data_IF_539829076568
#
_entry.id   IF_539829076568
#
_cell.length_a   1.000
_cell.length_b   1.000
_cell.length_c   1.000
_cell.angle_alpha   90.00
_cell.angle_beta   90.00
_cell.angle_gamma   90.00
#
_symmetry.space_group_name_H-M   'P 1'
#
loop_
_entity.id
_entity.type
_entity.pdbx_description
1 polymer ?
#
# COMPACT_ATOMS: atom_id res chain seq x y z
N UNK A 1 -27.80 -65.02 35.09
CA UNK A 1 -26.58 -64.79 34.46
C UNK A 1 -26.83 -64.20 32.55
N UNK A 2 -28.02 -63.70 32.01
CA UNK A 2 -27.23 -62.36 31.65
C UNK A 2 -27.34 -62.45 29.97
N UNK A 3 -28.55 -62.36 29.17
CA UNK A 3 -28.16 -61.83 27.81
C UNK A 3 -27.24 -60.58 28.12
N UNK A 4 -26.41 -60.67 26.69
CA UNK A 4 -26.31 -60.15 25.50
C UNK A 4 -25.91 -59.98 24.09
N UNK A 5 -26.33 -60.18 23.00
CA UNK A 5 -25.65 -60.25 21.47
C UNK A 5 -24.64 -59.36 21.11
N UNK A 6 -23.71 -59.81 20.36
CA UNK A 6 -22.65 -59.10 20.15
C UNK A 6 -22.57 -57.61 19.40
N UNK A 7 -22.17 -56.88 19.20
CA UNK A 7 -22.07 -55.34 18.80
C UNK A 7 -21.67 -55.67 17.10
N UNK A 8 -22.94 -54.90 16.96
CA UNK A 8 -22.87 -54.59 15.48
C UNK A 8 -21.92 -53.54 15.59
N UNK A 9 -20.55 -53.76 14.49
CA UNK A 9 -19.29 -52.63 14.24
C UNK A 9 -20.53 -51.96 13.24
N UNK A 10 -20.32 -50.60 13.70
CA UNK A 10 -21.29 -49.41 12.64
C UNK A 10 -19.95 -48.66 12.85
N UNK A 11 -19.20 -48.20 11.63
CA UNK A 11 -18.63 -47.57 11.06
C UNK A 11 -18.73 -45.42 11.88
N UNK A 12 -18.37 -45.46 12.69
CA UNK A 12 -18.36 -43.88 13.48
C UNK A 12 -17.70 -43.06 12.04
N UNK A 13 -18.40 -42.16 11.44
CA UNK A 13 -17.97 -41.29 10.64
C UNK A 13 -16.89 -40.10 11.54
N UNK A 14 -16.02 -39.80 10.84
CA UNK A 14 -15.47 -38.70 11.80
C UNK A 14 -16.09 -37.40 11.70
N UNK A 15 -16.00 -36.55 13.09
CA UNK A 15 -16.68 -35.78 13.57
C UNK A 15 -15.34 -34.50 12.62
N UNK A 16 -16.30 -33.91 11.62
CA UNK A 16 -16.05 -32.38 11.44
C UNK A 16 -16.27 -31.83 12.16
N UNK A 17 -14.95 -31.55 12.87
CA UNK A 17 -14.31 -30.36 13.43
C UNK A 17 -14.29 -28.92 13.14
N UNK A 18 -15.30 -28.82 12.37
CA UNK A 18 -15.51 -27.40 11.64
C UNK A 18 -15.94 -26.74 12.83
N UNK A 19 -14.83 -26.07 13.54
CA UNK A 19 -14.73 -24.84 13.99
C UNK A 19 -14.99 -23.65 12.78
N UNK A 20 -16.04 -23.18 12.69
CA UNK A 20 -16.21 -22.31 11.89
C UNK A 20 -16.00 -20.58 12.83
N UNK A 21 -14.58 -20.25 12.85
CA UNK A 21 -14.39 -19.32 13.13
C UNK A 21 -15.49 -18.36 12.93
N UNK A 22 -15.90 -17.34 13.71
CA UNK A 22 -16.43 -15.93 13.24
C UNK A 22 -16.02 -15.52 11.97
N UNK A 23 -17.06 -15.44 11.40
CA UNK A 23 -17.01 -14.27 10.13
C UNK A 23 -17.43 -13.41 10.39
N UNK A 24 -16.13 -12.12 11.22
CA UNK A 24 -15.82 -11.03 11.28
C UNK A 24 -16.31 -10.85 9.90
N UNK A 25 -17.82 -9.77 10.06
CA UNK A 25 -17.37 -8.73 8.34
C UNK A 25 -16.38 -8.31 7.81
N UNK A 26 -15.67 -8.59 7.21
CA UNK A 26 -14.54 -7.71 6.74
C UNK A 26 -14.75 -6.20 6.13
N UNK A 27 -14.26 -5.31 7.08
CA UNK A 27 -15.12 -4.47 6.28
C UNK A 27 -14.61 -3.83 5.02
N UNK A 28 -15.08 -3.61 3.68
CA UNK A 28 -14.56 -3.63 2.90
C UNK A 28 -13.23 -2.27 2.68
N UNK A 29 -11.99 -2.72 2.21
CA UNK A 29 -11.16 -1.71 2.16
C UNK A 29 -10.89 -0.10 1.71
N UNK A 30 -12.54 0.56 1.07
CA UNK A 30 -12.92 1.82 0.69
C UNK A 30 -13.39 1.95 2.49
N UNK A 31 -14.18 1.63 2.97
CA UNK A 31 -14.56 1.70 4.14
C UNK A 31 -13.61 1.65 5.29
N UNK A 32 -12.72 0.83 5.22
CA UNK A 32 -11.31 1.38 6.18
C UNK A 32 -10.07 2.54 5.46
N UNK A 33 -10.50 2.80 4.44
CA UNK A 33 -9.58 3.82 4.07
C UNK A 33 -10.70 4.86 4.65
N UNK A 34 -11.85 5.29 4.47
CA UNK A 34 -12.81 6.15 4.73
C UNK A 34 -12.85 6.58 6.26
N UNK A 35 -12.69 5.25 6.95
CA UNK A 35 -12.25 5.38 8.45
C UNK A 35 -11.13 5.89 8.99
N UNK A 36 -10.15 5.48 8.55
CA UNK A 36 -9.11 6.11 8.74
C UNK A 36 -9.04 8.01 8.25
N UNK A 37 -9.05 8.12 7.28
CA UNK A 37 -9.50 9.35 6.46
C UNK A 37 -10.15 10.00 8.10
N UNK A 38 -11.05 9.95 8.27
CA UNK A 38 -11.89 10.16 9.17
C UNK A 38 -11.28 10.68 10.31
N UNK A 39 -10.16 9.61 10.84
CA UNK A 39 -9.18 9.45 12.10
C UNK A 39 -8.46 10.88 11.69
N UNK A 40 -8.07 10.78 10.61
CA UNK A 40 -6.53 11.57 10.35
C UNK A 40 -7.39 13.39 10.67
N UNK A 41 -8.44 13.38 9.90
CA UNK A 41 -9.22 14.83 9.83
C UNK A 41 -9.09 15.11 11.50
N UNK A 42 -10.28 14.40 12.33
CA UNK A 42 -10.34 14.40 13.50
C UNK A 42 -8.70 14.85 14.45
N UNK A 43 -7.50 14.20 13.81
CA UNK A 43 -6.66 14.50 14.38
C UNK A 43 -5.92 15.52 14.18
N UNK A 44 -6.06 16.19 12.87
CA UNK A 44 -5.88 17.74 12.21
C UNK A 44 -6.42 19.07 13.23
N UNK A 45 -8.31 18.78 13.53
CA UNK A 45 -8.63 19.39 13.90
C UNK A 45 -8.65 19.37 15.81
N UNK A 46 -7.64 18.47 16.15
CA UNK A 46 -7.52 18.81 17.41
C UNK A 46 -6.24 18.96 17.83
N UNK A 47 -5.57 19.50 16.34
CA UNK A 47 -3.93 20.20 16.42
C UNK A 47 -2.68 18.89 16.79
N UNK A 48 -3.43 17.55 16.60
CA UNK A 48 -2.41 16.65 17.36
C UNK A 48 -1.26 16.56 15.67
N UNK A 49 -0.86 17.51 14.95
CA UNK A 49 -0.15 17.05 13.70
C UNK A 49 0.86 18.61 13.92
N UNK A 50 0.26 19.40 14.71
CA UNK A 50 1.65 21.12 14.58
C UNK A 50 1.83 20.63 16.15
N UNK A 51 1.38 20.30 17.15
CA UNK A 51 1.24 20.94 18.86
C UNK A 51 2.29 19.78 19.15
N UNK A 52 3.18 19.65 19.51
CA UNK A 52 4.26 18.52 19.94
C UNK A 52 4.88 18.96 21.39
N UNK A 53 4.66 18.17 22.54
CA UNK A 53 5.41 18.02 23.63
C UNK A 53 4.14 18.92 24.15
N UNK A 54 2.85 18.67 23.77
CA UNK A 54 1.66 19.72 25.06
C UNK A 54 1.24 18.20 25.39
N UNK A 55 0.51 18.51 27.22
CA UNK A 55 -0.16 17.14 27.37
C UNK A 55 -1.55 17.11 26.80
N UNK A 56 -1.72 15.04 26.24
CA UNK A 56 -2.80 15.48 25.34
C UNK A 56 -4.05 15.51 26.24
N UNK A 57 -4.78 16.55 26.24
CA UNK A 57 -6.60 16.76 26.04
C UNK A 57 -7.08 15.00 26.27
N UNK A 58 -8.11 14.95 27.41
CA UNK A 58 -9.16 14.02 27.28
C UNK A 58 -9.09 13.17 25.58
N UNK A 59 -10.01 14.04 24.35
CA UNK A 59 -10.18 13.89 23.09
C UNK A 59 -9.45 13.26 22.66
N UNK A 60 -7.98 13.90 22.18
CA UNK A 60 -6.69 13.41 21.92
C UNK A 60 -6.78 11.62 22.61
N UNK A 61 -6.79 11.84 23.55
CA UNK A 61 -6.53 10.23 24.19
C UNK A 61 -7.76 9.70 23.85
N UNK A 62 -8.74 9.70 23.97
CA UNK A 62 -10.24 9.05 23.02
C UNK A 62 -9.61 8.60 21.55
N UNK A 63 -9.18 9.52 20.77
CA UNK A 63 -8.53 9.57 19.44
C UNK A 63 -7.56 8.29 19.16
N UNK A 64 -7.13 8.42 20.13
CA UNK A 64 -5.37 7.61 20.01
C UNK A 64 -6.22 6.14 20.65
N UNK A 65 -7.02 5.70 21.68
CA UNK A 65 -7.60 4.82 22.13
C UNK A 65 -8.32 4.18 20.93
N UNK A 66 -9.21 4.97 20.59
CA UNK A 66 -10.05 4.22 19.06
C UNK A 66 -9.22 3.99 17.41
N UNK A 67 -8.02 4.52 17.89
CA UNK A 67 -6.77 4.32 16.61
C UNK A 67 -6.74 3.14 16.82
N UNK A 68 -5.85 2.64 18.25
CA UNK A 68 -5.03 1.84 18.65
C UNK A 68 -6.05 0.22 17.90
N UNK A 69 -7.60 0.47 18.65
CA UNK A 69 -8.50 -0.44 18.67
C UNK A 69 -9.30 -1.05 16.92
N UNK A 70 -8.70 0.27 15.79
CA UNK A 70 -9.03 -0.04 14.84
C UNK A 70 -7.95 -0.30 13.98
N UNK A 71 -6.78 -0.19 14.49
CA UNK A 71 -5.38 -0.90 13.35
C UNK A 71 -5.52 -1.83 13.48
N UNK A 72 -5.78 -3.15 14.12
CA UNK A 72 -6.27 -4.32 14.08
C UNK A 72 -6.67 -4.90 12.71
N UNK A 73 -8.01 -4.15 12.41
CA UNK A 73 -8.59 -4.55 11.63
C UNK A 73 -7.75 -4.35 10.35
N UNK A 74 -7.14 -3.34 10.04
CA UNK A 74 -6.48 -2.78 9.04
C UNK A 74 -4.84 -3.45 8.67
N UNK A 75 -4.40 -3.90 9.99
CA UNK A 75 -3.26 -4.62 9.63
C UNK A 75 -3.77 -6.39 8.85
N UNK A 76 -5.05 -7.01 9.55
CA UNK A 76 -5.41 -8.19 8.59
C UNK A 76 -5.83 -7.66 7.62
N UNK A 77 -6.52 -6.51 7.03
CA UNK A 77 -6.49 -6.57 5.38
C UNK A 77 -5.29 -6.25 4.57
N UNK A 78 -4.25 -5.93 4.97
CA UNK A 78 -3.17 -5.32 4.84
C UNK A 78 -2.38 -6.91 4.39
N UNK A 79 -2.31 -7.52 5.82
CA UNK A 79 -1.92 -9.03 5.53
C UNK A 79 -2.31 -9.79 4.59
N UNK A 80 -3.71 -9.99 4.11
CA UNK A 80 -4.19 -10.92 3.61
C UNK A 80 -4.84 -10.32 2.12
N UNK A 81 -5.49 -9.14 2.27
CA UNK A 81 -5.97 -8.41 1.08
C UNK A 81 -5.26 -8.58 -0.51
N UNK A 82 -5.66 -7.91 -1.33
CA UNK A 82 -5.44 -8.02 -2.32
C UNK A 82 -4.17 -7.32 -2.58
N UNK A 83 -3.59 -6.72 -3.89
CA UNK A 83 -2.45 -6.00 -4.14
C UNK A 83 -3.33 -4.57 -4.12
N UNK A 84 -4.30 -4.64 -4.96
CA UNK A 84 -5.12 -3.31 -4.31
C UNK A 84 -5.68 -2.83 -2.99
N UNK A 85 -5.77 -3.69 -2.06
CA UNK A 85 -5.67 -3.32 -1.00
C UNK A 85 -4.59 -2.78 -0.13
N UNK A 86 -3.35 -3.62 -0.53
CA UNK A 86 -2.31 -2.94 -0.11
C UNK A 86 -2.08 -1.72 -0.44
N UNK A 87 -1.93 -1.35 -1.62
CA UNK A 87 -1.57 -0.06 -2.01
C UNK A 87 -2.07 1.03 -1.49
N UNK A 88 -3.96 0.79 -1.33
CA UNK A 88 -4.86 1.80 -1.07
C UNK A 88 -4.30 2.07 0.69
N UNK A 89 -4.21 1.00 1.34
CA UNK A 89 -4.42 1.75 2.47
C UNK A 89 -2.88 2.20 3.72
N UNK A 90 -1.92 1.23 2.92
CA UNK A 90 -0.96 1.51 3.85
C UNK A 90 -0.13 2.32 3.92
N UNK A 91 -0.12 3.62 3.31
CA UNK A 91 -0.05 4.73 3.38
C UNK A 91 -1.35 5.31 4.56
N UNK A 92 -1.97 5.55 4.86
CA UNK A 92 -3.23 5.77 5.81
C UNK A 92 -2.68 5.24 7.13
N UNK A 93 -2.66 3.74 7.06
CA UNK A 93 -1.97 3.20 7.92
C UNK A 93 -0.74 3.68 8.70
N UNK A 94 0.57 4.29 7.56
CA UNK A 94 1.32 4.64 8.05
C UNK A 94 1.06 5.61 9.33
N UNK A 95 0.22 6.27 9.06
CA UNK A 95 -0.17 7.69 9.29
C UNK A 95 -0.95 7.20 10.50
N UNK A 96 -2.00 6.43 10.30
CA UNK A 96 -2.70 6.58 11.52
C UNK A 96 -1.96 6.02 12.71
N UNK A 97 -1.03 4.42 12.70
CA UNK A 97 -0.41 3.73 13.21
C UNK A 97 0.21 5.20 14.27
N UNK A 98 0.85 6.18 13.70
CA UNK A 98 1.85 7.12 13.99
C UNK A 98 1.04 8.07 14.83
N UNK A 99 -0.23 8.49 14.75
CA UNK A 99 -1.50 8.69 15.60
C UNK A 99 -1.44 8.24 16.81
N UNK A 100 -1.89 6.97 16.32
CA UNK A 100 -2.31 6.20 17.42
C UNK A 100 -1.19 5.88 18.74
N UNK A 101 -0.21 5.18 17.66
CA UNK A 101 0.71 4.35 18.83
C UNK A 101 2.08 5.93 19.07
N UNK A 102 1.94 6.81 18.26
CA UNK A 102 3.02 7.62 18.27
C UNK A 102 4.81 7.19 18.49
N UNK A 103 4.54 6.39 17.29
CA UNK A 103 5.63 5.92 17.10
C UNK A 103 5.51 5.32 15.50
N UNK A 104 6.78 4.94 14.64
CA UNK A 104 6.45 4.69 13.33
C UNK A 104 6.75 2.89 13.30
N UNK A 105 5.40 2.91 12.52
CA UNK A 105 5.48 1.23 12.17
C UNK A 105 6.79 0.69 12.17
N UNK A 106 7.28 -0.69 12.25
CA UNK A 106 8.22 -1.25 11.90
C UNK A 106 8.59 -1.39 10.62
N UNK A 107 10.36 -0.79 10.43
CA UNK A 107 10.73 -0.41 9.60
C UNK A 107 10.67 -1.56 8.02
N UNK A 108 9.99 -3.03 8.52
CA UNK A 108 10.13 -4.33 7.54
C UNK A 108 8.57 -4.15 7.08
N UNK A 109 7.48 -3.39 7.52
CA UNK A 109 6.65 -3.61 7.20
C UNK A 109 6.23 -3.34 5.63
N UNK A 110 6.91 -2.16 5.49
CA UNK A 110 6.58 -1.62 3.78
C UNK A 110 7.34 -2.54 3.03
N UNK A 111 8.51 -2.78 3.27
CA UNK A 111 9.63 -4.34 2.38
C UNK A 111 8.57 -5.57 2.40
N UNK A 112 7.86 -6.33 3.50
CA UNK A 112 6.84 -6.93 3.30
C UNK A 112 5.60 -6.81 2.73
N UNK A 113 5.35 -5.62 3.09
CA UNK A 113 3.74 -5.30 2.13
C UNK A 113 4.10 -5.00 0.40
N UNK A 114 5.22 -4.36 0.16
CA UNK A 114 5.71 -4.90 -1.13
C UNK A 114 5.91 -5.89 -1.68
N UNK A 115 6.71 -6.93 -1.43
CA UNK A 115 7.28 -8.20 -1.76
C UNK A 115 5.98 -8.75 -1.63
N UNK A 116 4.68 -8.77 -1.39
CA UNK A 116 3.49 -9.38 -0.88
C UNK A 116 2.90 -8.84 -2.49
N UNK A 117 2.79 -7.75 -2.62
CA UNK A 117 2.20 -6.63 -3.78
C UNK A 117 2.81 -6.88 -5.10
N UNK A 118 4.17 -6.89 -5.32
CA UNK A 118 4.51 -7.16 -6.14
C UNK A 118 4.20 -8.73 -6.61
N UNK A 119 4.45 -9.98 -5.37
CA UNK A 119 4.35 -11.64 -5.72
C UNK A 119 2.94 -11.39 -6.74
N UNK A 120 1.87 -11.03 -5.63
CA UNK A 120 0.56 -11.01 -6.21
C UNK A 120 0.49 -10.40 -7.95
N UNK A 121 1.04 -10.06 -7.95
CA UNK A 121 1.00 -8.62 -9.48
C UNK A 121 1.59 -9.44 -10.50
N UNK A 122 3.16 -10.39 -9.98
CA UNK A 122 3.17 -11.02 -11.41
C UNK A 122 2.49 -12.69 -11.46
N UNK A 123 1.61 -13.32 -10.27
CA UNK A 123 0.97 -13.97 -10.17
C UNK A 123 -0.64 -13.89 -11.23
N UNK A 124 -0.44 -12.31 -11.67
CA UNK A 124 -1.50 -11.96 -12.14
C UNK A 124 -2.61 -11.15 -11.67
N UNK A 125 -2.59 -10.49 -9.99
CA UNK A 125 -3.23 -9.71 -10.05
C UNK A 125 -2.87 -8.32 -10.60
N UNK A 126 -3.87 -7.81 -11.80
CA UNK A 126 -3.46 -6.84 -12.24
C UNK A 126 -4.57 -5.75 -11.27
N UNK A 127 -4.78 -5.66 -10.49
CA UNK A 127 -5.90 -4.32 -9.85
C UNK A 127 -4.92 -3.79 -9.21
N UNK A 128 -3.49 -3.39 -9.35
CA UNK A 128 -2.40 -2.04 -9.38
C UNK A 128 -1.79 -2.27 -10.70
N UNK A 129 -1.70 -0.89 -10.70
CA UNK A 129 -0.26 -0.49 -11.99
C UNK A 129 1.39 -1.13 -11.62
N UNK A 130 2.29 -0.60 -12.45
CA UNK A 130 3.44 -0.64 -12.12
C UNK A 130 3.64 0.51 -11.78
N UNK A 131 3.10 1.61 -11.92
CA UNK A 131 3.32 3.04 -11.19
C UNK A 131 2.83 2.48 -9.69
N UNK A 132 2.34 2.83 -9.53
CA UNK A 132 1.72 1.96 -8.01
C UNK A 132 2.31 1.22 -7.31
N UNK A 133 3.31 0.48 -7.72
CA UNK A 133 4.24 -0.46 -7.02
C UNK A 133 5.49 0.19 -7.17
N UNK A 134 6.19 0.87 -8.06
CA UNK A 134 7.14 1.70 -7.71
C UNK A 134 7.34 2.68 -6.99
N UNK A 135 5.90 3.39 -7.20
CA UNK A 135 5.38 4.55 -5.89
C UNK A 135 5.96 3.95 -4.26
N UNK A 136 5.27 2.28 -4.19
CA UNK A 136 5.54 1.78 -3.02
C UNK A 136 6.92 1.60 -3.18
N UNK A 137 7.91 1.16 -3.44
CA UNK A 137 8.96 0.93 -3.83
C UNK A 137 9.78 2.07 -3.26
N UNK A 138 9.96 3.57 -4.01
CA UNK A 138 10.37 4.36 -3.55
C UNK A 138 10.80 4.91 -1.98
N UNK A 139 9.53 4.34 -1.64
CA UNK A 139 9.69 4.18 -0.17
C UNK A 139 10.13 3.40 0.75
N UNK A 140 10.74 2.60 0.08
CA UNK A 140 11.63 1.63 0.99
C UNK A 140 13.30 1.54 1.10
N UNK A 141 13.88 1.21 2.07
CA UNK A 141 14.97 1.32 1.83
C UNK A 141 15.72 0.20 0.92
N UNK A 142 16.37 0.39 0.09
CA UNK A 142 16.59 -0.78 -0.56
C UNK A 142 17.68 -1.40 0.00
N UNK A 143 17.92 -1.88 1.24
CA UNK A 143 18.81 -2.58 1.66
C UNK A 143 17.73 -4.01 2.18
N UNK A 144 16.28 -4.18 2.25
CA UNK A 144 15.09 -4.51 2.57
C UNK A 144 14.50 -5.41 1.40
N UNK A 145 15.00 -4.57 0.59
CA UNK A 145 14.07 -5.31 -1.15
C UNK A 145 15.18 -5.99 -1.85
N UNK A 146 14.71 -6.68 -2.37
CA UNK A 146 15.39 -7.89 -3.26
C UNK A 146 15.96 -7.16 -4.51
N UNK A 147 17.02 -7.07 -5.24
CA UNK A 147 17.60 -6.87 -5.69
C UNK A 147 16.62 -6.59 -7.60
N UNK A 148 16.45 -7.68 -7.78
CA UNK A 148 15.57 -7.76 -8.93
C UNK A 148 14.18 -7.20 -9.08
N UNK A 149 13.38 -6.82 -7.98
CA UNK A 149 12.61 -6.12 -7.84
C UNK A 149 13.01 -3.83 -8.05
N UNK A 150 14.11 -3.72 -7.93
CA UNK A 150 14.87 -3.17 -7.94
C UNK A 150 15.06 -2.36 -9.48
N UNK A 151 15.89 -4.05 -10.11
CA UNK A 151 16.40 -4.25 -11.51
C UNK A 151 14.97 -4.06 -12.42
N UNK A 152 14.07 -4.61 -12.02
CA UNK A 152 12.23 -4.48 -12.47
C UNK A 152 12.16 -3.39 -12.61
N UNK A 153 12.29 -2.58 -11.62
CA UNK A 153 11.49 -0.87 -11.59
C UNK A 153 12.68 -0.30 -12.40
N UNK A 154 13.54 -0.48 -12.54
CA UNK A 154 14.66 0.65 -13.80
C UNK A 154 14.27 0.14 -14.84
N UNK A 155 14.22 -1.12 -15.55
CA UNK A 155 13.48 -1.86 -16.79
C UNK A 155 11.93 -1.24 -17.02
N UNK A 156 10.67 -1.03 -16.37
CA UNK A 156 10.04 -0.46 -16.44
C UNK A 156 10.22 1.53 -16.74
N UNK A 157 10.86 2.03 -16.10
CA UNK A 157 11.14 3.01 -16.04
C UNK A 157 11.67 3.71 -17.57
N UNK A 158 12.58 3.19 -17.85
CA UNK A 158 13.48 3.07 -19.12
C UNK A 158 12.24 3.00 -20.10
N UNK A 159 11.27 2.13 -20.43
CA UNK A 159 10.78 2.20 -21.42
C UNK A 159 9.55 3.57 -21.32
N UNK A 160 9.01 4.13 -19.53
CA UNK A 160 8.63 5.28 -19.68
C UNK A 160 9.57 6.13 -20.27
N UNK A 161 10.53 6.33 -19.97
CA UNK A 161 11.40 7.22 -20.43
C UNK A 161 11.74 7.58 -22.21
N UNK A 162 11.72 6.70 -22.91
CA UNK A 162 11.58 6.03 -23.86
C UNK A 162 10.93 6.59 -24.82
N UNK A 163 9.67 6.43 -23.84
CA UNK A 163 8.23 7.08 -24.45
C UNK A 163 8.07 8.43 -24.53
N UNK A 164 8.75 9.51 -23.27
CA UNK A 164 8.52 10.76 -23.17
C UNK A 164 9.84 11.51 -24.52
N UNK A 165 11.04 10.47 -24.54
CA UNK A 165 11.87 10.89 -25.62
C UNK A 165 11.36 10.57 -26.77
N UNK A 166 10.35 9.89 -27.24
CA UNK A 166 9.57 9.64 -28.83
C UNK A 166 9.06 10.42 -28.71
N UNK A 167 8.10 11.39 -27.65
CA UNK A 167 6.85 11.70 -27.68
C UNK A 167 6.94 13.25 -27.58
N UNK A 168 8.09 14.11 -27.82
CA UNK A 168 8.89 15.60 -27.24
C UNK A 168 8.88 15.92 -25.92
N UNK A 169 8.34 14.78 -25.10
CA UNK A 169 8.39 15.05 -23.37
C UNK A 169 7.15 14.61 -23.04
N UNK A 170 5.84 14.18 -23.78
CA UNK A 170 4.82 13.90 -23.67
C UNK A 170 4.35 12.55 -23.25
N UNK A 171 3.41 11.80 -22.87
CA UNK A 171 2.97 10.69 -22.93
C UNK A 171 2.68 10.03 -23.99
N UNK A 172 2.17 9.17 -25.01
CA UNK A 172 1.59 8.87 -26.15
C UNK A 172 0.27 9.17 -25.62
N UNK A 173 -0.64 9.70 -26.61
CA UNK A 173 -2.12 9.95 -26.08
C UNK A 173 -3.18 8.53 -25.73
N UNK A 174 -2.51 7.52 -26.40
CA UNK A 174 -3.31 6.05 -25.64
C UNK A 174 -3.22 6.34 -24.14
N UNK A 175 -2.15 7.02 -23.49
CA UNK A 175 -1.73 6.80 -22.29
C UNK A 175 -3.26 8.02 -21.44
N UNK A 176 -3.59 7.20 -20.27
CA UNK A 176 -4.24 7.75 -19.82
C UNK A 176 -4.28 8.73 -19.02
N UNK A 177 -4.77 10.22 -18.85
CA UNK A 177 -3.96 10.95 -18.66
C UNK A 177 -3.86 10.86 -16.62
N UNK A 178 -5.01 10.36 -15.67
CA UNK A 178 -4.00 10.00 -14.91
C UNK A 178 -2.81 9.17 -14.76
N UNK A 179 -2.78 8.04 -15.40
CA UNK A 179 -1.66 7.05 -15.84
C UNK A 179 -0.48 8.10 -15.66
N UNK A 180 -0.62 8.74 -16.84
CA UNK A 180 0.74 9.44 -17.41
C UNK A 180 1.10 10.53 -16.30
N UNK A 181 0.12 11.02 -15.29
CA UNK A 181 0.63 11.81 -14.20
C UNK A 181 1.72 11.25 -13.46
N UNK A 182 0.89 10.17 -13.09
CA UNK A 182 1.72 9.22 -12.07
C UNK A 182 2.97 8.96 -12.68
N UNK A 183 3.56 8.20 -13.62
CA UNK A 183 4.43 7.81 -14.24
C UNK A 183 5.55 9.09 -14.14
N UNK A 184 5.06 10.94 -14.57
CA UNK A 184 5.48 11.51 -14.60
C UNK A 184 6.04 12.58 -13.22
N UNK A 185 4.95 11.80 -12.30
CA UNK A 185 5.66 12.49 -10.99
C UNK A 185 6.92 11.46 -10.31
N UNK A 186 6.89 10.12 -10.86
CA UNK A 186 7.77 8.96 -10.58
C UNK A 186 8.82 9.50 -11.24
N UNK A 187 9.33 9.85 -12.63
CA UNK A 187 10.50 10.08 -13.16
C UNK A 187 11.01 11.11 -12.80
N UNK A 188 9.98 12.79 -12.31
CA UNK A 188 10.53 13.82 -12.03
C UNK A 188 11.61 13.62 -10.28
N UNK A 189 11.14 12.39 -9.54
CA UNK A 189 11.61 12.43 -8.41
C UNK A 189 12.75 11.46 -8.21
N UNK A 190 12.88 10.32 -9.59
CA UNK A 190 13.73 9.29 -9.77
C UNK A 190 15.25 9.93 -9.69
N UNK A 191 16.42 9.05 -9.87
CA UNK A 191 17.83 10.11 -10.05
C UNK A 191 18.01 9.21 -11.83
N UNK A 192 17.76 10.58 -12.76
CA UNK A 192 17.75 9.88 -14.16
C UNK A 192 19.28 10.28 -14.87
N UNK A 193 20.39 10.46 -13.81
CA UNK A 193 21.75 10.83 -14.20
C UNK A 193 22.16 10.10 -15.13
N UNK A 194 21.80 9.03 -14.98
CA UNK A 194 22.84 8.08 -15.50
C UNK A 194 22.27 8.36 -17.48
N UNK A 195 20.64 8.49 -17.83
CA UNK A 195 20.15 9.15 -18.90
C UNK A 195 20.71 10.51 -19.63
N UNK A 196 20.61 11.53 -18.79
CA UNK A 196 20.78 12.69 -18.86
C UNK A 196 22.08 13.51 -18.64
N UNK A 197 22.68 12.93 -17.67
CA UNK A 197 23.80 13.27 -17.16
C UNK A 197 23.83 14.64 -16.40
N UNK A 198 24.35 15.97 -16.67
CA UNK A 198 24.38 17.44 -16.52
C UNK A 198 22.87 17.86 -17.29
N UNK A 199 22.55 17.07 -18.12
CA UNK A 199 21.00 18.23 -18.27
C UNK A 199 19.71 17.19 -17.85
N UNK A 200 20.05 16.77 -16.80
CA UNK A 200 18.66 15.92 -16.11
C UNK A 200 17.43 17.16 -15.26
N UNK A 201 18.46 18.02 -14.86
CA UNK A 201 17.32 19.06 -14.38
C UNK A 201 16.86 19.86 -16.13
N UNK A 202 17.01 20.02 -16.80
CA UNK A 202 16.93 20.93 -17.85
C UNK A 202 15.75 19.97 -18.55
N UNK A 203 15.93 18.72 -18.50
CA UNK A 203 15.06 17.81 -19.29
C UNK A 203 13.30 17.39 -18.53
N UNK A 204 13.58 17.70 -17.03
CA UNK A 204 12.67 17.87 -16.33
C UNK A 204 11.89 18.56 -15.91
N UNK A 205 12.86 19.76 -16.62
CA UNK A 205 12.40 21.14 -16.76
C UNK A 205 11.28 20.97 -17.57
N UNK A 206 11.85 20.67 -18.70
CA UNK A 206 10.75 20.67 -20.05
C UNK A 206 9.72 19.28 -20.45
N UNK A 207 10.13 18.68 -19.48
CA UNK A 207 8.84 17.92 -19.32
C UNK A 207 7.82 18.35 -18.44
N UNK A 208 8.21 18.95 -17.42
CA UNK A 208 6.92 19.79 -16.39
C UNK A 208 6.26 20.76 -17.29
N UNK A 209 7.00 21.86 -18.18
CA UNK A 209 6.49 22.65 -18.90
C UNK A 209 5.74 22.14 -20.02
N UNK A 210 5.86 20.97 -20.62
CA UNK A 210 5.00 20.35 -21.92
C UNK A 210 3.62 19.86 -21.37
N UNK A 211 3.71 19.19 -20.25
CA UNK A 211 2.70 17.92 -19.48
C UNK A 211 1.94 18.87 -18.04
N UNK A 212 2.69 20.45 -18.11
CA UNK A 212 1.23 21.34 -17.23
C UNK A 212 0.66 21.97 -17.95
N UNK A 213 0.75 22.60 -19.48
CA UNK A 213 -0.26 22.90 -20.25
C UNK A 213 -1.23 21.72 -20.85
N UNK A 214 -1.26 20.65 -20.56
CA UNK A 214 -2.38 19.64 -20.46
C UNK A 214 -3.51 19.41 -19.14
N UNK A 215 -3.15 19.92 -18.23
CA UNK A 215 -3.76 20.28 -16.83
C UNK A 215 -4.82 21.26 -16.16
#
# INVERSE_FOLDING_TARGET
MEMRPGNNFQPTAPRDNRSTATITPVMPAEELASKMESFITRAQELGMLTDIGHIPSQSERMLTTELREFLPYVENVLDNGSAKHIVLLYSLYDFAYRLGYKRSPSKQLLPRLFTRAITLWLKGDKSVGEEDLIAMLRNIDPRFVDFKYIDWSISVQDKWIRELEANNGCFPESTPPTLARKRLQILLHANLWTYFGDKEKEVKEKWMEVNLKVI
#
